data_IF_281001247030
#
_entry.id   IF_281001247030
#
_cell.length_a   1.000
_cell.length_b   1.000
_cell.length_c   1.000
_cell.angle_alpha   90.00
_cell.angle_beta   90.00
_cell.angle_gamma   90.00
#
_symmetry.space_group_name_H-M   'P 1'
#
loop_
_entity.id
_entity.type
_entity.pdbx_description
1 polymer ?
#
# COMPACT_ATOMS: atom_id res chain seq x y z
N UNK A 1 -13.63 -1.91 -34.90
CA UNK A 1 -14.80 -1.43 -33.76
C UNK A 1 -13.54 -1.98 -32.88
N UNK A 2 -13.16 -0.93 -32.11
CA UNK A 2 -12.02 -1.05 -30.77
C UNK A 2 -13.18 -1.02 -29.56
N UNK A 3 -12.68 -2.20 -28.67
CA UNK A 3 -13.27 -2.38 -27.69
C UNK A 3 -13.69 -1.19 -26.33
N UNK A 4 -14.01 -1.01 -26.17
CA UNK A 4 -14.35 0.56 -25.09
C UNK A 4 -13.00 0.05 -24.05
N UNK A 5 -11.77 1.52 -24.48
CA UNK A 5 -11.07 1.14 -23.09
C UNK A 5 -11.95 0.83 -21.58
N UNK A 6 -10.94 -0.08 -20.82
CA UNK A 6 -12.10 0.19 -19.54
C UNK A 6 -11.74 1.46 -18.83
N UNK A 7 -12.72 2.23 -18.11
CA UNK A 7 -12.16 3.27 -17.30
C UNK A 7 -11.33 2.60 -16.60
N UNK A 8 -10.26 3.13 -16.79
CA UNK A 8 -8.24 3.43 -15.85
C UNK A 8 -8.88 4.12 -14.47
N UNK A 9 -9.23 3.39 -13.42
CA UNK A 9 -9.18 4.11 -12.20
C UNK A 9 -8.03 4.89 -12.04
N UNK A 10 -7.98 5.04 -10.66
CA UNK A 10 -6.63 6.02 -9.79
C UNK A 10 -5.41 5.54 -10.13
N UNK A 11 -4.27 5.76 -10.55
CA UNK A 11 -3.57 5.27 -11.20
C UNK A 11 -3.08 4.14 -10.31
N UNK A 12 -3.49 4.21 -8.68
CA UNK A 12 -2.65 3.35 -7.68
C UNK A 12 -3.62 1.57 -8.54
N UNK A 13 -4.94 1.87 -8.57
CA UNK A 13 -5.49 0.97 -8.93
C UNK A 13 -5.05 0.17 -10.03
N UNK A 14 -4.90 0.58 -11.29
CA UNK A 14 -4.08 0.15 -12.57
C UNK A 14 -2.92 -0.76 -12.36
N UNK A 15 -1.80 -0.43 -11.24
CA UNK A 15 -0.92 -1.27 -10.57
C UNK A 15 -1.21 -2.05 -10.10
N UNK A 16 -2.15 -1.60 -8.97
CA UNK A 16 -2.72 -3.21 -8.42
C UNK A 16 -3.31 -4.24 -9.19
N UNK A 17 -4.43 -3.68 -10.00
CA UNK A 17 -5.11 -4.79 -11.25
C UNK A 17 -3.70 -5.01 -12.27
N UNK A 18 -3.05 -4.70 -12.34
CA UNK A 18 -1.23 -5.48 -13.56
C UNK A 18 -0.99 -6.16 -12.62
N UNK A 19 -0.81 -5.68 -11.05
CA UNK A 19 -0.04 -7.30 -9.29
C UNK A 19 -0.59 -8.15 -9.71
N UNK A 20 -2.12 -8.28 -9.89
CA UNK A 20 -2.98 -9.36 -9.82
C UNK A 20 -2.99 -10.07 -11.19
N UNK A 21 -2.87 -9.81 -12.46
CA UNK A 21 -3.16 -9.83 -13.43
C UNK A 21 -2.13 -11.30 -13.71
N UNK A 22 -0.52 -10.36 -13.54
CA UNK A 22 0.36 -10.95 -13.49
C UNK A 22 0.66 -12.41 -13.02
N UNK A 23 -0.06 -12.36 -11.46
CA UNK A 23 -0.05 -13.39 -10.69
C UNK A 23 -1.02 -14.96 -11.59
N UNK A 24 -2.31 -14.37 -12.10
CA UNK A 24 -3.07 -15.22 -12.89
C UNK A 24 -4.57 -14.74 -12.04
N UNK A 25 -4.14 -13.94 -11.21
CA UNK A 25 -5.73 -13.33 -10.60
C UNK A 25 -6.51 -12.42 -11.08
N UNK A 26 -7.91 -12.64 -11.60
CA UNK A 26 -9.04 -11.52 -11.90
C UNK A 26 -9.43 -10.99 -10.66
N UNK A 27 -9.13 -9.30 -11.16
CA UNK A 27 -9.35 -8.18 -10.09
C UNK A 27 -11.37 -7.84 -10.26
N UNK A 28 -12.18 -7.65 -9.55
CA UNK A 28 -13.12 -7.57 -9.68
C UNK A 28 -13.42 -6.34 -8.69
N UNK A 29 -14.03 -5.11 -8.83
CA UNK A 29 -14.33 -3.94 -8.27
C UNK A 29 -15.89 -4.77 -7.18
N UNK A 30 -15.91 -4.06 -6.25
CA UNK A 30 -17.57 -4.08 -5.81
C UNK A 30 -18.41 -3.30 -6.60
N UNK A 31 -19.80 -3.83 -6.46
CA UNK A 31 -20.59 -2.68 -6.77
C UNK A 31 -21.06 -1.28 -6.47
N UNK A 32 -21.52 -0.31 -8.00
CA UNK A 32 -21.83 0.90 -6.96
C UNK A 32 -22.66 0.82 -5.52
N UNK A 33 -23.39 -0.44 -5.73
CA UNK A 33 -24.44 -0.64 -4.39
C UNK A 33 -23.76 -1.23 -3.22
N UNK A 34 -22.71 -1.63 -2.98
CA UNK A 34 -21.86 -2.19 -2.05
C UNK A 34 -21.51 -1.19 -1.89
N UNK A 35 -20.43 -0.08 -2.47
CA UNK A 35 -19.69 1.12 -2.07
C UNK A 35 -19.98 1.75 -1.29
N UNK A 36 -21.85 1.75 -1.96
CA UNK A 36 -22.65 2.63 -1.03
C UNK A 36 -23.39 2.64 0.14
N UNK A 37 -23.06 1.15 0.73
CA UNK A 37 -23.65 0.29 1.91
C UNK A 37 -22.53 0.85 3.16
N UNK A 38 -21.09 1.10 2.59
CA UNK A 38 -20.00 1.38 3.13
C UNK A 38 -18.49 1.24 3.10
N UNK A 39 -17.73 0.98 3.94
CA UNK A 39 -15.94 0.65 3.19
C UNK A 39 -16.32 -0.80 2.26
N UNK A 40 -15.33 -0.69 1.59
CA UNK A 40 -15.35 -1.72 0.51
C UNK A 40 -13.87 -1.42 0.01
N UNK A 41 -13.11 -2.16 0.29
CA UNK A 41 -11.59 -1.73 -0.80
C UNK A 41 -11.73 -2.29 -2.25
N UNK A 42 -11.00 -1.66 -3.06
CA UNK A 42 -10.79 -2.16 -4.60
C UNK A 42 -11.26 -2.98 -4.94
N UNK A 43 -10.61 -4.12 -4.61
CA UNK A 43 -10.96 -5.55 -5.22
C UNK A 43 -11.03 -6.47 -4.38
N UNK A 44 -11.65 -7.36 -5.00
CA UNK A 44 -11.87 -9.23 -4.74
C UNK A 44 -11.17 -9.12 -6.12
N UNK A 45 -10.22 -10.85 -5.48
CA UNK A 45 -9.57 -11.25 -6.44
C UNK A 45 -9.65 -12.47 -6.15
N UNK A 46 -10.02 -13.11 -7.59
CA UNK A 46 -10.42 -14.60 -8.15
C UNK A 46 -9.32 -15.45 -8.70
N UNK A 47 -9.28 -16.72 -8.38
CA UNK A 47 -7.95 -17.49 -9.24
C UNK A 47 -9.20 -18.58 -9.24
N UNK A 48 -9.44 -18.93 -11.20
CA UNK A 48 -9.84 -20.02 -11.49
C UNK A 48 -11.91 -20.03 -11.00
N UNK A 49 -11.80 -18.65 -10.87
CA UNK A 49 -13.17 -18.39 -10.77
C UNK A 49 -13.46 -18.68 -8.83
N UNK A 50 -13.09 -19.04 -8.24
CA UNK A 50 -12.90 -19.01 -7.00
C UNK A 50 -12.28 -17.76 -5.86
N UNK A 51 -12.50 -16.93 -5.30
CA UNK A 51 -12.68 -15.75 -4.54
C UNK A 51 -11.68 -16.61 -3.42
N UNK A 52 -10.40 -15.49 -3.67
CA UNK A 52 -8.79 -15.62 -2.77
C UNK A 52 -8.34 -14.71 -2.00
N UNK A 53 -9.12 -13.47 -2.23
CA UNK A 53 -8.24 -12.56 -1.01
C UNK A 53 -8.66 -10.74 -1.90
N UNK A 54 -8.61 -9.59 -0.69
CA UNK A 54 -9.21 -8.84 -0.89
C UNK A 54 -8.02 -8.11 -1.58
N UNK A 55 -8.04 -7.00 -2.27
CA UNK A 55 -6.82 -6.04 -2.48
C UNK A 55 -7.23 -4.38 -2.56
N UNK A 56 -6.50 -3.47 -2.01
CA UNK A 56 -6.62 -2.23 -1.61
C UNK A 56 -5.22 -2.21 -2.61
N UNK A 57 -5.80 -0.84 -3.01
CA UNK A 57 -4.95 -0.03 -3.90
C UNK A 57 -4.75 1.32 -3.17
N UNK A 58 -3.02 2.09 -2.85
CA UNK A 58 -2.98 3.64 -2.50
C UNK A 58 -1.69 3.94 -3.09
N UNK A 59 -2.09 5.11 -3.88
CA UNK A 59 -0.77 5.82 -4.53
C UNK A 59 -0.21 6.41 -3.53
N UNK A 60 1.24 6.19 -3.32
CA UNK A 60 2.08 7.43 -2.99
C UNK A 60 2.54 8.60 -3.98
N UNK A 61 1.91 9.65 -3.77
CA UNK A 61 2.31 10.82 -4.69
C UNK A 61 3.35 11.46 -4.04
N UNK A 62 3.96 12.30 -5.06
CA UNK A 62 5.22 13.53 -4.38
C UNK A 62 4.28 14.66 -3.81
N UNK A 63 5.18 15.00 -2.78
CA UNK A 63 4.77 15.72 -1.80
C UNK A 63 4.47 17.44 -2.42
N UNK A 64 3.94 17.75 -3.24
CA UNK A 64 3.66 19.14 -3.97
C UNK A 64 3.45 20.03 -2.90
N UNK A 65 3.50 20.20 -1.35
CA UNK A 65 3.14 21.16 -0.64
C UNK A 65 4.05 22.68 -1.09
N UNK A 66 5.60 22.45 -0.92
CA UNK A 66 6.19 23.04 -0.83
C UNK A 66 6.06 24.03 -2.16
N UNK A 67 5.89 23.91 -3.30
CA UNK A 67 5.80 24.10 -4.94
C UNK A 67 4.37 24.58 -4.57
N UNK A 68 3.43 24.35 -4.56
CA UNK A 68 1.77 24.96 -3.90
C UNK A 68 2.40 26.44 -3.22
N UNK A 69 3.22 26.13 -1.99
CA UNK A 69 3.61 27.43 -1.19
C UNK A 69 4.37 28.13 -2.16
N UNK A 70 4.68 27.78 -2.62
CA UNK A 70 5.75 29.00 -3.64
C UNK A 70 4.98 29.71 -5.28
N UNK A 71 4.12 28.98 -5.70
CA UNK A 71 2.91 29.28 -6.59
C UNK A 71 1.95 30.45 -5.64
N UNK A 72 1.99 29.78 -4.92
CA UNK A 72 0.85 30.92 -3.88
C UNK A 72 1.69 32.27 -3.46
N UNK A 73 2.48 32.22 -3.12
CA UNK A 73 3.17 33.22 -2.48
C UNK A 73 3.39 34.31 -3.32
N UNK A 74 3.43 35.73 -2.92
CA UNK A 74 3.46 36.94 -3.42
C UNK A 74 5.21 36.74 -3.64
N UNK A 75 5.59 37.65 -5.23
CA UNK A 75 6.88 37.50 -5.45
C UNK A 75 7.60 38.06 -3.87
N UNK A 76 9.04 37.76 -4.62
CA UNK A 76 10.24 37.70 -3.06
C UNK A 76 9.51 37.41 -1.49
N UNK A 77 8.70 37.00 -1.33
CA UNK A 77 8.39 36.25 -0.09
C UNK A 77 8.80 35.06 0.05
N UNK A 78 9.86 34.51 1.22
CA UNK A 78 10.04 33.10 1.54
C UNK A 78 9.44 32.60 2.20
N UNK A 79 9.07 31.44 1.65
CA UNK A 79 7.95 30.28 2.10
C UNK A 79 9.25 29.08 2.45
N UNK A 80 8.44 28.51 3.53
CA UNK A 80 9.10 27.11 4.20
C UNK A 80 8.66 27.31 5.23
N UNK A 81 9.10 26.13 5.91
CA UNK A 81 9.11 25.87 7.36
C UNK A 81 9.18 24.52 8.18
N UNK A 82 9.30 24.19 9.29
CA UNK A 82 9.16 23.02 9.77
C UNK A 82 7.85 22.46 9.81
N UNK A 83 7.81 21.19 8.85
CA UNK A 83 6.70 20.31 9.42
C UNK A 83 6.95 18.82 9.58
N UNK A 84 5.52 18.29 10.64
CA UNK A 84 5.78 16.89 10.73
C UNK A 84 6.11 15.82 9.70
N UNK A 85 6.89 14.90 9.76
CA UNK A 85 7.08 14.00 8.60
C UNK A 85 6.08 13.50 8.00
N UNK A 86 5.56 14.48 6.72
CA UNK A 86 5.05 14.22 5.75
C UNK A 86 4.23 12.45 4.83
N UNK A 87 5.69 12.00 5.10
CA UNK A 87 5.79 10.53 4.49
C UNK A 87 5.44 9.57 5.51
N UNK A 88 5.74 9.30 6.47
CA UNK A 88 5.59 8.64 7.40
C UNK A 88 3.98 8.94 7.85
N UNK A 89 3.50 10.19 7.97
CA UNK A 89 1.87 10.40 8.48
C UNK A 89 1.18 9.72 7.10
N UNK A 90 1.29 10.47 5.88
CA UNK A 90 1.06 9.98 4.79
C UNK A 90 0.84 7.88 4.94
N UNK A 91 1.73 7.13 5.08
CA UNK A 91 1.90 5.77 4.93
C UNK A 91 1.22 5.73 6.19
N UNK A 92 1.47 6.36 7.35
CA UNK A 92 0.51 5.51 8.28
C UNK A 92 -1.06 5.83 8.07
N UNK A 93 -1.39 7.10 7.55
CA UNK A 93 -2.89 6.85 7.22
C UNK A 93 -3.54 6.37 5.74
N UNK A 94 -2.83 5.50 4.69
CA UNK A 94 -3.02 4.65 3.89
C UNK A 94 -3.25 3.50 4.88
N UNK A 95 -2.14 3.48 5.68
CA UNK A 95 -2.82 1.77 6.42
C UNK A 95 -4.03 1.94 7.33
N UNK A 96 -4.18 2.94 7.84
CA UNK A 96 -5.54 2.86 8.63
C UNK A 96 -6.60 3.28 7.62
N UNK A 97 -6.80 3.40 6.73
CA UNK A 97 -7.82 3.57 5.99
C UNK A 97 -7.90 2.29 5.21
N UNK A 98 -6.67 1.74 4.68
CA UNK A 98 -7.18 0.14 4.11
C UNK A 98 -7.71 -0.78 5.43
N UNK A 99 -7.04 -0.52 6.50
CA UNK A 99 -7.02 -1.76 7.67
C UNK A 99 -8.86 -1.45 7.72
N UNK A 100 -8.96 0.24 7.54
CA UNK A 100 -10.78 0.12 7.74
C UNK A 100 -11.36 -0.72 7.02
N UNK A 101 -10.91 -0.53 5.30
CA UNK A 101 -11.67 -1.00 3.97
C UNK A 101 -11.63 -2.58 4.27
N UNK A 102 -10.71 -2.80 4.80
CA UNK A 102 -10.75 -4.43 4.79
C UNK A 102 -11.29 -5.03 5.75
N UNK A 103 -11.70 -4.62 7.15
CA UNK A 103 -12.65 -4.66 8.05
C UNK A 103 -14.01 -4.69 7.96
N UNK A 104 -14.76 -3.78 7.28
CA UNK A 104 -16.12 -3.40 6.97
C UNK A 104 -16.31 -4.85 6.33
N UNK A 105 -15.83 -5.63 5.19
CA UNK A 105 -15.73 -6.78 4.39
C UNK A 105 -15.12 -7.99 4.71
N UNK A 106 -14.26 -8.13 5.83
CA UNK A 106 -13.18 -9.52 6.40
C UNK A 106 -13.13 -9.38 7.73
N UNK A 107 -14.44 -8.87 8.63
CA UNK A 107 -14.06 -8.47 9.91
C UNK A 107 -13.38 -9.86 10.80
N UNK A 108 -13.45 -10.99 10.58
CA UNK A 108 -13.11 -12.46 10.69
C UNK A 108 -12.05 -13.20 10.29
N UNK A 109 -11.54 -11.96 9.18
CA UNK A 109 -10.29 -12.13 8.72
C UNK A 109 -10.16 -13.98 8.00
N UNK A 110 -11.51 -14.03 7.35
CA UNK A 110 -11.13 -15.48 6.78
C UNK A 110 -10.53 -15.66 5.05
N UNK A 111 -10.47 -14.27 4.56
CA UNK A 111 -9.50 -14.25 3.39
C UNK A 111 -8.40 -13.23 3.92
N UNK A 112 -6.74 -13.61 3.33
CA UNK A 112 -6.06 -12.66 3.05
C UNK A 112 -6.61 -11.00 2.54
N UNK A 113 -5.59 -10.34 3.14
CA UNK A 113 -6.02 -8.63 2.53
C UNK A 113 -4.45 -8.51 1.95
N UNK A 114 -4.44 -7.62 0.71
CA UNK A 114 -3.30 -7.87 0.38
C UNK A 114 -3.28 -5.64 -0.18
N UNK A 115 -2.79 -5.33 0.51
CA UNK A 115 -2.51 -3.65 0.05
C UNK A 115 -0.99 -3.17 -1.30
N UNK A 116 -1.45 -2.85 -1.83
CA UNK A 116 -0.80 -2.60 -2.77
C UNK A 116 -0.65 -0.87 -3.10
N UNK A 117 0.72 -0.68 -2.92
CA UNK A 117 1.35 0.76 -2.70
C UNK A 117 1.71 0.90 -4.31
N UNK A 118 0.99 1.96 -4.66
CA UNK A 118 2.09 2.60 -6.41
C UNK A 118 2.78 3.88 -5.67
N UNK A 119 4.01 3.92 -5.86
CA UNK A 119 4.64 4.72 -5.40
C UNK A 119 5.35 5.80 -6.56
N UNK A 120 4.76 7.01 -6.78
CA UNK A 120 5.55 8.13 -7.76
C UNK A 120 6.31 8.71 -6.67
N UNK A 121 6.28 9.09 -5.39
CA UNK A 121 7.68 9.41 -4.90
C UNK A 121 8.85 9.27 -4.73
N UNK A 122 9.92 9.90 -5.60
CA UNK A 122 11.50 9.12 -5.40
C UNK A 122 12.35 9.55 -3.70
N UNK A 123 11.65 9.91 -2.93
CA UNK A 123 11.93 10.09 -1.53
C UNK A 123 11.24 9.58 -0.31
N UNK A 124 10.30 8.92 -1.21
CA UNK A 124 9.74 7.71 0.00
C UNK A 124 9.75 6.25 -0.82
N UNK A 125 10.68 5.46 0.12
CA UNK A 125 11.13 3.76 -0.11
C UNK A 125 10.28 3.11 0.40
N UNK A 126 10.63 1.95 -0.38
CA UNK A 126 10.16 0.49 0.87
C UNK A 126 10.61 0.56 1.89
N UNK A 127 12.12 0.89 2.36
CA UNK A 127 12.43 1.26 3.82
C UNK A 127 11.81 1.96 4.42
N UNK A 128 11.09 3.40 4.20
CA UNK A 128 9.81 4.15 5.25
C UNK A 128 9.19 3.49 5.07
N UNK A 129 8.26 2.41 4.20
CA UNK A 129 7.15 1.75 4.62
C UNK A 129 7.90 0.60 5.85
N UNK A 130 8.83 0.27 5.53
CA UNK A 130 9.42 -0.83 6.84
C UNK A 130 9.29 0.13 8.45
N UNK A 131 9.68 1.24 7.89
CA UNK A 131 9.84 1.81 9.18
C UNK A 131 8.49 2.13 9.87
N UNK A 132 7.71 2.82 9.11
CA UNK A 132 6.33 2.85 9.44
C UNK A 132 5.68 1.53 10.77
N UNK A 133 5.93 0.55 9.54
CA UNK A 133 5.94 -0.68 10.12
C UNK A 133 6.26 -1.26 11.72
N UNK A 134 7.61 -1.22 11.78
CA UNK A 134 8.27 -1.57 12.71
C UNK A 134 8.50 -0.14 13.48
N UNK A 135 8.05 0.63 13.22
CA UNK A 135 8.82 2.04 14.28
C UNK A 135 9.92 2.21 14.48
N UNK A 136 10.66 1.16 13.37
CA UNK A 136 12.63 1.47 13.78
C UNK A 136 12.94 2.23 12.13
N UNK A 137 13.93 3.22 12.56
CA UNK A 137 14.99 3.58 11.59
C UNK A 137 16.46 2.45 11.50
N UNK A 138 16.50 2.17 9.99
CA UNK A 138 17.09 1.36 9.52
C UNK A 138 18.69 2.29 9.30
N UNK A 139 19.93 2.48 9.47
CA UNK A 139 20.79 3.14 9.51
C UNK A 139 21.50 2.07 8.29
N UNK A 140 22.55 2.79 6.95
CA UNK A 140 22.95 1.96 6.36
C UNK A 140 24.64 1.00 6.91
N UNK A 141 24.60 1.40 8.22
CA UNK A 141 25.58 0.46 8.81
C UNK A 141 24.74 -0.66 9.56
N UNK A 142 23.60 -0.75 9.32
CA UNK A 142 22.89 -1.52 10.09
C UNK A 142 22.59 -1.91 11.72
N UNK A 143 22.78 -0.19 11.86
CA UNK A 143 21.65 -0.02 12.91
C UNK A 143 20.69 0.07 13.07
N UNK A 144 19.56 -0.07 14.22
CA UNK A 144 18.50 -0.29 14.16
C UNK A 144 17.85 0.55 15.73
N UNK A 145 17.56 1.64 14.96
CA UNK A 145 17.13 3.13 16.47
C UNK A 145 15.83 2.93 16.25
N UNK A 146 14.87 2.92 17.28
CA UNK A 146 13.41 2.67 17.61
C UNK A 146 12.88 3.88 17.46
N UNK A 147 13.30 4.85 16.26
CA UNK A 147 12.72 6.83 16.80
C UNK A 147 11.63 6.83 16.33
N UNK A 148 10.73 5.58 15.38
CA UNK A 148 9.51 5.96 14.94
C UNK A 148 8.72 5.18 15.34
N UNK A 149 8.50 5.10 16.99
CA UNK A 149 7.37 4.50 17.49
C UNK A 149 6.37 4.74 17.34
N UNK A 150 6.29 6.16 16.86
CA UNK A 150 5.13 6.84 17.24
C UNK A 150 4.02 6.75 15.99
N UNK A 151 5.08 6.31 14.93
CA UNK A 151 3.63 5.87 13.88
C UNK A 151 3.18 4.74 13.98
N UNK A 152 4.53 3.85 14.34
CA UNK A 152 3.91 2.27 14.13
C UNK A 152 3.11 1.47 15.50
N UNK A 153 3.26 2.11 16.86
CA UNK A 153 2.71 2.06 17.77
C UNK A 153 1.70 2.88 18.16
N UNK A 154 1.32 3.81 17.13
CA UNK A 154 0.27 4.62 17.17
C UNK A 154 -0.87 4.78 16.83
N UNK A 155 -1.44 5.10 16.13
CA UNK A 155 -2.89 4.90 15.09
C UNK A 155 -2.63 3.58 14.42
N UNK A 156 -1.98 3.07 13.75
CA UNK A 156 -1.94 1.84 12.93
C UNK A 156 -1.28 0.79 13.83
N UNK A 157 -0.97 0.62 14.99
CA UNK A 157 -0.35 -0.31 16.19
C UNK A 157 -1.27 -1.96 15.80
N UNK A 158 -2.33 -1.84 15.98
CA UNK A 158 -3.38 -3.11 15.85
C UNK A 158 -3.57 -3.77 14.17
N UNK A 159 -3.94 -2.12 13.44
CA UNK A 159 -4.98 -2.31 12.37
C UNK A 159 -3.35 -3.00 11.26
N UNK A 160 -2.03 -2.43 11.46
CA UNK A 160 -1.28 -3.03 10.23
C UNK A 160 -1.08 -4.51 10.44
N UNK A 161 -1.60 -4.86 11.24
CA UNK A 161 -1.46 -6.80 11.79
C UNK A 161 -2.52 -7.54 10.89
N UNK A 162 -3.43 -6.62 10.27
CA UNK A 162 -4.96 -6.78 10.03
C UNK A 162 -4.63 -6.45 8.45
N UNK A 163 -3.40 -6.55 7.78
CA UNK A 163 -2.99 -6.38 6.77
C UNK A 163 -1.77 -7.80 6.49
N UNK A 164 -1.87 -9.04 5.39
CA UNK A 164 -1.18 -9.96 5.35
C UNK A 164 -0.35 -9.74 4.19
N UNK A 165 -0.01 -8.71 3.29
CA UNK A 165 1.51 -8.32 2.47
C UNK A 165 0.41 -6.97 1.86
N UNK A 166 1.88 -6.27 2.08
CA UNK A 166 1.79 -4.47 1.35
C UNK A 166 2.78 -5.53 0.37
N UNK A 167 2.88 -4.53 -0.65
CA UNK A 167 3.34 -4.72 -1.86
C UNK A 167 3.39 -3.40 -2.87
N UNK A 168 4.79 -2.88 -3.09
CA UNK A 168 5.49 -1.62 -3.11
C UNK A 168 5.83 -2.06 -4.31
N UNK A 169 5.17 -0.85 -5.51
CA UNK A 169 5.26 -0.69 -6.92
C UNK A 169 5.92 0.57 -6.85
N UNK A 170 7.56 0.77 -7.43
CA UNK A 170 7.99 2.13 -7.95
C UNK A 170 7.13 2.41 -9.38
N UNK A 171 6.75 3.87 -9.69
CA UNK A 171 6.19 4.29 -10.61
C UNK A 171 6.79 5.26 -11.09
N UNK A 172 7.94 5.44 -11.32
CA UNK A 172 8.81 7.02 -11.63
C UNK A 172 9.93 6.74 -12.66
N UNK A 173 10.43 7.57 -13.31
CA UNK A 173 11.67 7.08 -14.24
C UNK A 173 12.84 6.88 -14.24
N UNK A 174 13.55 5.67 -14.17
CA UNK A 174 14.78 5.12 -14.08
C UNK A 174 14.26 3.89 -12.91
N UNK A 175 13.44 4.13 -12.04
CA UNK A 175 12.89 3.05 -10.99
C UNK A 175 13.33 1.53 -11.12
N UNK A 176 13.90 0.81 -10.62
CA UNK A 176 13.65 -0.88 -11.03
C UNK A 176 12.51 -1.12 -11.29
N UNK A 177 11.67 -1.58 -12.24
CA UNK A 177 10.82 -2.10 -12.36
C UNK A 177 10.36 -3.24 -11.38
N UNK A 178 10.59 -3.60 -10.14
CA UNK A 178 10.88 -4.75 -9.29
C UNK A 178 9.62 -4.17 -8.49
N UNK A 179 8.95 -5.13 -7.88
CA UNK A 179 8.36 -5.32 -7.33
C UNK A 179 8.39 -5.86 -5.56
N UNK A 180 8.27 -4.90 -4.65
CA UNK A 180 8.74 -5.08 -3.50
C UNK A 180 7.73 -6.05 -1.91
N UNK A 181 8.00 -6.78 -1.53
CA UNK A 181 7.11 -7.45 -0.70
C UNK A 181 7.43 -7.47 0.49
N UNK A 182 6.50 -6.90 1.19
CA UNK A 182 6.44 -7.03 2.59
C UNK A 182 5.48 -7.91 3.57
N UNK A 183 6.40 -8.76 4.14
CA UNK A 183 5.17 -10.13 4.58
C UNK A 183 4.85 -10.00 5.97
N UNK A 184 4.05 -10.00 6.59
CA UNK A 184 3.74 -9.61 7.57
C UNK A 184 3.73 -11.52 8.32
N UNK A 185 4.51 -11.33 9.63
CA UNK A 185 4.95 -12.00 10.12
C UNK A 185 4.00 -13.24 10.70
N UNK A 186 2.71 -12.40 11.67
CA UNK A 186 1.82 -13.18 12.09
C UNK A 186 0.70 -13.43 11.70
N UNK A 187 0.92 -13.34 9.76
CA UNK A 187 -0.17 -14.01 9.23
C UNK A 187 -0.52 -14.83 9.18
N UNK A 188 -1.80 -15.75 9.77
CA UNK A 188 -2.33 -17.18 9.09
C UNK A 188 -2.47 -16.91 8.04
N UNK A 189 -2.54 -16.31 6.89
CA UNK A 189 -2.76 -16.58 5.54
C UNK A 189 -1.60 -16.56 4.36
N UNK A 190 -0.08 -16.86 5.69
CA UNK A 190 1.19 -16.68 4.48
C UNK A 190 0.95 -17.77 3.44
N UNK A 191 1.06 -19.31 4.17
CA UNK A 191 1.11 -20.40 3.15
C UNK A 191 -0.17 -20.01 2.04
N UNK A 192 -0.77 -19.60 2.33
CA UNK A 192 -2.11 -19.56 1.41
C UNK A 192 -1.79 -18.41 0.01
N UNK A 193 -1.18 -17.22 0.72
CA UNK A 193 -0.62 -15.90 -0.39
C UNK A 193 0.45 -16.57 -1.01
N UNK A 194 1.61 -17.01 -0.49
CA UNK A 194 2.30 -17.88 -1.23
C UNK A 194 2.24 -18.84 -2.50
N UNK A 195 0.96 -19.74 -2.14
CA UNK A 195 0.42 -21.15 -3.30
C UNK A 195 -0.43 -19.94 -4.09
N UNK A 196 -0.86 -18.68 -3.49
CA UNK A 196 -1.77 -17.68 -4.62
C UNK A 196 -1.13 -17.09 -5.27
N UNK A 197 0.08 -16.64 -5.18
CA UNK A 197 0.96 -15.79 -5.71
C UNK A 197 2.11 -16.75 -6.19
N UNK A 198 2.16 -17.83 -6.29
CA UNK A 198 3.28 -18.47 -6.81
C UNK A 198 4.49 -18.17 -6.43
N UNK A 199 4.68 -17.62 -5.29
CA UNK A 199 6.18 -16.70 -4.97
C UNK A 199 6.90 -17.78 -3.47
N UNK A 200 7.93 -18.71 -3.63
CA UNK A 200 8.40 -19.08 -3.29
C UNK A 200 9.15 -18.62 -1.49
N UNK A 201 8.26 -19.11 -0.65
CA UNK A 201 8.82 -18.84 1.25
C UNK A 201 10.25 -18.53 1.13
N UNK A 202 10.84 -19.55 0.59
CA UNK A 202 12.26 -19.25 0.87
C UNK A 202 12.66 -17.86 0.46
N UNK A 203 12.35 -17.33 0.06
CA UNK A 203 12.97 -15.90 -0.90
C UNK A 203 12.64 -15.08 0.10
N UNK A 204 11.82 -14.91 1.01
CA UNK A 204 10.92 -13.84 1.65
C UNK A 204 11.70 -13.50 3.43
N UNK A 205 11.77 -12.44 3.26
CA UNK A 205 12.13 -11.86 4.89
C UNK A 205 10.79 -11.39 5.25
N UNK A 206 10.20 -11.74 6.14
CA UNK A 206 8.93 -11.67 7.01
C UNK A 206 9.56 -10.90 8.26
N UNK A 207 8.82 -9.83 8.39
CA UNK A 207 8.81 -8.91 10.07
C UNK A 207 7.34 -8.81 10.80
#
# INVERSE_FOLDING_TARGET
MAAPSPNLGDRGEGVALDFLIRRELRGERFSKDEMRKGKTPDFRAFKNDQFVLFCEAKHVQYDDWLDKLMDEAPPMTLVGGSRSDPVYNRLTTHIHNAAKQFKAVNADRKFPNVLVFTNSDHHCGMTDLVSVLTGNFYSESGSIDPIFKEFSEGRIREEKHTIDLYVWCNDYPGAKNTEQFFWNESSPHYQTLCSVLGSDPKKHKRV
#
